data_IF_031581604690
#
_entry.id   IF_031581604690
#
_cell.length_a   1.000
_cell.length_b   1.000
_cell.length_c   1.000
_cell.angle_alpha   90.00
_cell.angle_beta   90.00
_cell.angle_gamma   90.00
#
_symmetry.space_group_name_H-M   'P 1'
#
loop_
_entity.id
_entity.type
_entity.pdbx_description
1 polymer ?
#
# COMPACT_ATOMS: atom_id res chain seq x y z
N UNK A 1 13.24 -20.55 1.22
CA UNK A 1 13.05 -19.26 0.48
C UNK A 1 11.17 -19.30 0.42
N UNK A 2 10.60 -20.58 0.05
CA UNK A 2 8.87 -19.97 -0.04
C UNK A 2 8.32 -20.81 1.04
N UNK A 3 9.38 -21.58 2.59
CA UNK A 3 8.71 -20.95 3.47
C UNK A 3 8.09 -20.00 4.30
N UNK A 4 9.31 -19.05 4.31
CA UNK A 4 9.01 -17.28 4.79
C UNK A 4 7.82 -17.25 4.47
N UNK A 5 7.35 -16.93 3.00
CA UNK A 5 6.21 -16.86 2.56
C UNK A 5 5.20 -17.02 3.19
N UNK A 6 5.23 -18.45 3.40
CA UNK A 6 3.79 -18.85 3.74
C UNK A 6 3.57 -18.90 5.20
N UNK A 7 5.05 -18.79 5.95
CA UNK A 7 4.68 -18.01 7.47
C UNK A 7 4.32 -16.80 7.41
N UNK A 8 4.88 -15.71 6.84
CA UNK A 8 4.13 -14.07 6.73
C UNK A 8 2.76 -14.16 6.19
N UNK A 9 2.54 -14.85 5.48
CA UNK A 9 0.98 -14.94 5.09
C UNK A 9 -0.01 -15.47 6.71
N UNK A 10 0.91 -16.67 6.79
CA UNK A 10 0.08 -17.20 8.52
C UNK A 10 -0.15 -15.92 9.65
N UNK A 11 1.02 -15.60 9.44
CA UNK A 11 1.05 -14.32 10.63
C UNK A 11 0.60 -13.21 10.25
N UNK A 12 0.40 -12.73 9.44
CA UNK A 12 -1.22 -12.19 8.95
C UNK A 12 -2.35 -11.98 8.91
N UNK A 13 -2.81 -13.28 8.48
CA UNK A 13 -3.89 -13.95 8.70
C UNK A 13 -4.61 -14.13 10.41
N UNK A 14 -3.49 -14.33 11.40
CA UNK A 14 -3.32 -14.47 12.76
C UNK A 14 -3.53 -13.15 13.70
N UNK A 15 -3.09 -12.15 12.72
CA UNK A 15 -3.51 -10.86 12.98
C UNK A 15 -4.25 -9.86 12.59
N UNK A 16 -5.38 -10.73 12.14
CA UNK A 16 -6.95 -9.86 11.60
C UNK A 16 -7.55 -10.26 12.78
N UNK A 17 -8.13 -9.28 12.77
CA UNK A 17 -9.65 -9.12 14.03
C UNK A 17 -10.79 -8.77 13.63
N UNK A 18 -12.10 -9.00 13.37
CA UNK A 18 -13.38 -8.48 13.39
C UNK A 18 -13.61 -7.40 14.27
N UNK A 19 -13.75 -5.83 13.90
CA UNK A 19 -14.06 -5.13 14.67
C UNK A 19 -15.31 -4.80 15.13
N UNK A 20 -16.30 -5.64 14.15
CA UNK A 20 -17.53 -5.80 13.73
C UNK A 20 -18.39 -6.53 12.93
N UNK A 21 -19.54 -6.83 13.45
CA UNK A 21 -20.26 -8.12 12.72
C UNK A 21 -19.90 -9.43 12.81
N UNK A 22 -20.84 -10.33 12.47
CA UNK A 22 -20.60 -12.07 12.48
C UNK A 22 -20.64 -11.99 11.16
N UNK A 23 -19.38 -12.22 10.10
CA UNK A 23 -19.18 -12.95 9.43
C UNK A 23 -19.10 -13.95 8.94
N UNK A 24 -19.71 -14.72 7.98
CA UNK A 24 -20.21 -16.22 7.76
C UNK A 24 -18.55 -16.99 7.33
N UNK A 25 -18.61 -18.27 7.55
CA UNK A 25 -16.97 -19.07 6.83
C UNK A 25 -16.59 -18.99 6.10
N UNK A 26 -17.77 -18.82 4.70
CA UNK A 26 -17.49 -18.78 3.64
C UNK A 26 -17.32 -17.35 3.17
N UNK A 27 -17.59 -16.23 3.77
CA UNK A 27 -16.78 -14.71 3.49
C UNK A 27 -15.72 -14.68 4.32
N UNK A 28 -14.81 -15.45 5.24
CA UNK A 28 -13.55 -15.26 5.83
C UNK A 28 -12.91 -16.22 4.77
N UNK A 29 -13.45 -17.19 3.93
CA UNK A 29 -12.34 -17.95 3.09
C UNK A 29 -12.29 -17.44 1.94
N UNK A 30 -13.72 -16.48 1.56
CA UNK A 30 -13.21 -15.84 0.23
C UNK A 30 -12.17 -14.38 0.86
N UNK A 31 -11.99 -13.72 1.37
CA UNK A 31 -11.46 -12.74 2.11
C UNK A 31 -10.16 -13.60 2.25
N UNK A 32 -10.03 -14.36 2.68
CA UNK A 32 -8.25 -15.09 2.84
C UNK A 32 -7.80 -15.34 1.54
N UNK A 33 -8.39 -16.25 0.57
CA UNK A 33 -7.96 -16.10 -1.11
C UNK A 33 -8.24 -14.82 -1.56
N UNK A 34 -8.59 -13.82 -1.48
CA UNK A 34 -8.46 -12.74 -2.27
C UNK A 34 -6.58 -12.16 -1.16
N UNK A 35 -6.92 -12.15 -0.21
CA UNK A 35 -5.55 -11.45 0.26
C UNK A 35 -4.21 -12.43 -0.10
N UNK A 36 -3.81 -13.43 0.26
CA UNK A 36 -3.36 -14.87 -0.22
C UNK A 36 -3.19 -14.57 -1.60
N UNK A 37 -3.76 -13.83 -2.60
CA UNK A 37 -3.46 -13.81 -4.24
C UNK A 37 -2.77 -12.48 -4.70
N UNK A 38 -3.04 -11.75 -3.77
CA UNK A 38 -2.61 -10.24 -3.75
C UNK A 38 -1.24 -10.11 -3.68
N UNK A 39 -1.19 -10.93 -1.87
CA UNK A 39 0.57 -10.85 -1.64
C UNK A 39 1.35 -12.18 -2.66
N UNK A 40 0.67 -12.55 -3.45
CA UNK A 40 1.48 -13.92 -4.07
C UNK A 40 2.18 -13.50 -5.09
N UNK A 41 0.93 -12.10 -5.89
CA UNK A 41 1.25 -11.59 -6.66
C UNK A 41 2.63 -10.86 -6.83
N UNK A 42 3.74 -11.38 -8.24
CA UNK A 42 5.40 -11.02 -8.23
C UNK A 42 5.27 -9.12 -8.43
N UNK A 43 5.73 -8.15 -7.79
CA UNK A 43 6.20 -6.87 -7.99
C UNK A 43 6.45 -6.73 -9.13
N UNK A 44 5.96 -6.10 -10.42
CA UNK A 44 6.36 -6.10 -11.34
C UNK A 44 7.60 -4.54 -11.45
N UNK A 45 8.68 -5.54 -12.08
CA UNK A 45 9.91 -4.48 -11.88
C UNK A 45 9.50 -3.85 -13.29
N UNK A 46 9.03 -2.61 -13.33
CA UNK A 46 9.44 -1.17 -14.26
C UNK A 46 10.29 -0.95 -14.29
N UNK A 47 11.83 -0.47 -14.97
CA UNK A 47 12.58 0.67 -14.44
C UNK A 47 11.48 2.14 -14.39
N UNK A 48 11.40 2.40 -13.40
CA UNK A 48 10.90 3.89 -13.39
C UNK A 48 11.96 5.27 -13.51
N UNK A 49 11.44 6.15 -14.37
CA UNK A 49 12.89 7.45 -14.23
C UNK A 49 12.88 8.22 -12.99
N UNK A 50 13.40 7.92 -12.50
CA UNK A 50 13.41 8.95 -10.95
C UNK A 50 12.78 9.87 -10.85
N UNK A 51 12.01 9.63 -9.74
CA UNK A 51 10.90 10.70 -9.44
C UNK A 51 11.67 12.17 -9.39
N UNK A 52 11.16 12.89 -10.06
CA UNK A 52 12.07 14.35 -9.77
C UNK A 52 11.86 14.88 -8.26
N UNK A 53 12.77 15.71 -7.87
CA UNK A 53 12.97 15.74 -6.27
C UNK A 53 11.78 17.03 -6.08
N UNK A 54 10.42 16.27 -5.00
CA UNK A 54 9.62 16.94 -5.13
C UNK A 54 9.67 18.73 -4.19
N UNK A 55 11.37 19.08 -3.71
CA UNK A 55 11.96 20.56 -3.06
C UNK A 55 12.00 20.87 -4.19
N UNK A 56 12.33 20.41 -5.41
CA UNK A 56 12.64 21.12 -7.13
C UNK A 56 10.96 21.31 -7.58
N UNK A 57 10.46 21.19 -7.34
CA UNK A 57 8.93 21.04 -7.96
C UNK A 57 8.75 22.86 -7.52
N UNK A 58 8.39 23.16 -8.63
CA UNK A 58 8.58 24.63 -9.17
C UNK A 58 6.93 25.52 -8.05
N UNK A 59 5.75 24.50 -8.15
CA UNK A 59 4.62 24.67 -7.48
C UNK A 59 4.69 25.05 -5.92
N UNK A 60 6.00 24.45 -5.27
CA UNK A 60 6.43 25.14 -3.89
C UNK A 60 6.95 26.29 -4.10
N UNK A 61 7.53 26.81 -4.79
CA UNK A 61 7.89 28.52 -4.88
C UNK A 61 6.82 29.19 -5.46
N UNK A 62 6.00 28.71 -5.97
CA UNK A 62 4.77 29.42 -6.38
C UNK A 62 3.63 29.52 -5.69
N UNK A 63 3.92 28.96 -4.36
CA UNK A 63 2.46 28.25 -3.07
C UNK A 63 1.18 27.63 -3.57
N UNK A 64 1.91 27.27 -4.62
CA UNK A 64 -0.04 25.98 -5.43
C UNK A 64 -0.31 25.09 -4.14
N UNK A 65 -1.57 24.74 -4.25
CA UNK A 65 -1.48 23.69 -3.80
C UNK A 65 -1.15 22.00 -3.99
N UNK A 66 -0.69 21.44 -3.20
CA UNK A 66 -0.35 19.81 -3.63
C UNK A 66 -1.64 19.29 -4.95
N UNK A 67 -1.00 18.82 -5.76
CA UNK A 67 -2.12 18.12 -6.55
C UNK A 67 -2.38 16.42 -6.17
N UNK A 68 -3.47 16.06 -5.98
CA UNK A 68 -3.86 14.92 -5.36
C UNK A 68 -3.27 13.35 -6.15
N UNK A 69 -2.72 12.80 -5.55
CA UNK A 69 -1.59 12.04 -5.99
C UNK A 69 -0.65 11.26 -5.40
N UNK A 70 0.14 9.85 -5.96
CA UNK A 70 0.94 9.42 -4.65
C UNK A 70 1.96 10.48 -4.00
N UNK A 71 2.18 10.01 -2.78
CA UNK A 71 2.85 11.09 -1.81
C UNK A 71 2.74 12.61 -2.07
N UNK A 72 1.38 12.61 -2.56
CA UNK A 72 1.01 14.10 -2.42
C UNK A 72 0.51 14.82 -0.76
N UNK A 73 0.14 13.94 0.17
CA UNK A 73 0.46 13.72 1.84
C UNK A 73 1.92 14.20 2.21
N UNK A 74 2.96 13.55 1.40
CA UNK A 74 4.17 13.76 1.67
C UNK A 74 4.40 15.53 1.62
N UNK A 75 3.97 15.61 0.21
CA UNK A 75 4.29 17.08 -0.02
C UNK A 75 3.80 18.19 0.67
N UNK A 76 2.30 17.90 1.71
CA UNK A 76 1.93 18.93 2.19
C UNK A 76 2.80 18.95 3.58
N UNK A 77 3.50 18.20 4.05
CA UNK A 77 4.99 18.38 5.09
C UNK A 77 5.90 19.15 4.71
N UNK A 78 6.15 19.64 3.43
CA UNK A 78 7.44 20.31 3.38
C UNK A 78 7.02 21.76 3.44
N UNK A 79 8.01 22.64 3.51
CA UNK A 79 7.77 23.91 3.83
C UNK A 79 7.26 24.56 2.49
N UNK A 80 6.97 25.81 2.67
CA UNK A 80 5.98 26.84 1.81
C UNK A 80 7.16 28.09 1.70
#
# INVERSE_FOLDING_TARGET
MSDDAAQGITELLAALRIERGNPEPEELAALTVVLTSQLRRPVPQAPLPAPRSRWSDPRHTLGLAPVPGQGSWQASALPR
#
